data_IF_547289444663
#
_entry.id   IF_547289444663
#
_cell.length_a   1.000
_cell.length_b   1.000
_cell.length_c   1.000
_cell.angle_alpha   90.00
_cell.angle_beta   90.00
_cell.angle_gamma   90.00
#
_symmetry.space_group_name_H-M   'P 1'
#
loop_
_entity.id
_entity.type
_entity.pdbx_description
1 polymer ?
#
# COMPACT_ATOMS: atom_id res chain seq x y z
N UNK A 1 14.87 -36.78 16.37
CA UNK A 1 15.04 -35.50 15.42
C UNK A 1 13.86 -34.64 15.34
N UNK A 2 14.56 -33.10 15.20
CA UNK A 2 13.75 -32.08 15.79
C UNK A 2 13.00 -31.72 14.10
N UNK A 3 11.89 -31.76 13.72
CA UNK A 3 11.92 -31.21 12.70
C UNK A 3 12.29 -29.76 12.59
N UNK A 4 12.77 -29.14 11.30
CA UNK A 4 13.63 -27.99 11.13
C UNK A 4 11.99 -27.48 10.68
N UNK A 5 11.28 -26.62 11.70
CA UNK A 5 9.87 -26.14 11.02
C UNK A 5 10.71 -24.94 10.45
N UNK A 6 9.71 -24.94 9.05
CA UNK A 6 9.94 -23.70 8.02
C UNK A 6 9.49 -22.98 8.77
N UNK A 7 9.85 -21.30 8.45
CA UNK A 7 9.35 -20.48 8.92
C UNK A 7 8.31 -19.87 7.96
N UNK A 8 6.86 -19.81 8.21
CA UNK A 8 5.98 -19.49 7.20
C UNK A 8 5.27 -18.10 7.80
N UNK A 9 5.70 -17.21 6.38
CA UNK A 9 5.28 -16.01 6.38
C UNK A 9 3.89 -15.38 5.04
N UNK A 10 2.56 -15.87 6.06
CA UNK A 10 1.84 -14.62 5.12
C UNK A 10 2.09 -13.67 4.52
N UNK A 11 1.52 -13.19 2.93
CA UNK A 11 1.55 -12.14 2.13
C UNK A 11 -0.07 -11.99 2.88
N UNK A 12 -0.61 -10.88 2.55
CA UNK A 12 -2.36 -9.80 2.49
C UNK A 12 -2.11 -8.79 1.92
N UNK A 13 -2.31 -8.83 1.15
CA UNK A 13 -2.22 -7.41 0.01
C UNK A 13 -2.92 -7.98 -1.34
N UNK A 14 -3.35 -6.59 -1.53
CA UNK A 14 -4.22 -6.13 -2.46
C UNK A 14 -3.18 -5.78 -3.81
N UNK A 15 -2.23 -5.43 -3.60
CA UNK A 15 -0.92 -5.18 -4.38
C UNK A 15 -0.53 -6.34 -4.94
N UNK A 16 -1.23 -6.69 -6.29
CA UNK A 16 -0.53 -7.15 -7.41
C UNK A 16 1.00 -7.38 -7.54
N UNK A 17 1.32 -9.01 -7.64
CA UNK A 17 2.87 -9.00 -7.71
C UNK A 17 4.20 -8.50 -6.70
N UNK A 18 3.38 -8.37 -5.65
CA UNK A 18 4.14 -8.13 -4.25
C UNK A 18 4.60 -9.63 -3.58
N UNK A 19 4.28 -10.31 -3.69
CA UNK A 19 4.70 -11.87 -3.24
C UNK A 19 5.90 -12.62 -4.50
N UNK A 20 5.73 -12.26 -5.41
CA UNK A 20 7.11 -12.57 -6.66
C UNK A 20 7.77 -11.18 -6.24
N UNK A 21 7.78 -9.99 -6.25
CA UNK A 21 8.66 -9.28 -5.82
C UNK A 21 9.58 -9.30 -4.66
N UNK A 22 8.94 -10.16 -3.56
CA UNK A 22 9.40 -10.26 -1.97
C UNK A 22 10.29 -11.56 -2.69
N UNK A 23 9.49 -12.68 -2.75
CA UNK A 23 10.52 -13.78 -3.33
C UNK A 23 11.88 -13.77 -4.34
N UNK A 24 11.85 -12.99 -5.38
CA UNK A 24 12.98 -12.62 -6.07
C UNK A 24 14.21 -11.81 -5.55
N UNK A 25 13.38 -10.69 -4.57
CA UNK A 25 14.56 -10.19 -3.97
C UNK A 25 15.30 -11.32 -2.84
N UNK A 26 14.57 -11.71 -2.40
CA UNK A 26 14.90 -12.82 -1.20
C UNK A 26 15.85 -13.85 -1.56
N UNK A 27 15.60 -14.25 -2.88
CA UNK A 27 16.44 -15.04 -3.73
C UNK A 27 17.64 -15.00 -4.13
N UNK A 28 17.71 -12.99 -4.42
CA UNK A 28 18.96 -12.80 -4.89
C UNK A 28 19.71 -11.97 -3.40
N UNK A 29 19.07 -12.06 -2.11
CA UNK A 29 19.86 -11.26 -1.23
C UNK A 29 20.97 -12.04 -0.81
N UNK A 30 21.99 -11.18 -0.27
CA UNK A 30 23.01 -12.28 0.74
C UNK A 30 23.16 -11.69 2.21
N UNK A 31 21.63 -11.48 2.65
CA UNK A 31 21.36 -11.22 4.17
C UNK A 31 20.76 -12.58 4.36
N UNK A 32 21.00 -13.16 6.23
CA UNK A 32 20.79 -13.90 6.63
C UNK A 32 19.21 -14.66 6.53
N UNK A 33 18.36 -14.14 6.19
CA UNK A 33 17.00 -14.01 5.98
C UNK A 33 16.77 -14.68 4.60
N UNK A 34 17.54 -13.69 3.90
CA UNK A 34 18.07 -14.64 2.42
C UNK A 34 18.21 -16.21 2.18
N UNK A 35 19.53 -16.50 3.44
CA UNK A 35 19.83 -17.86 3.18
C UNK A 35 18.85 -18.73 3.72
N UNK A 36 18.30 -17.91 4.85
CA UNK A 36 16.76 -18.88 5.21
C UNK A 36 15.87 -19.37 4.24
N UNK A 37 15.63 -18.16 3.12
CA UNK A 37 14.70 -18.53 2.26
C UNK A 37 15.61 -19.46 0.94
N UNK A 38 16.22 -19.53 0.40
CA UNK A 38 17.65 -20.28 -0.06
C UNK A 38 17.59 -21.74 0.42
N UNK A 39 17.57 -21.88 1.58
CA UNK A 39 17.83 -23.29 2.02
C UNK A 39 16.38 -23.49 1.85
N UNK A 40 15.15 -23.43 2.09
CA UNK A 40 13.43 -23.95 1.79
C UNK A 40 13.64 -24.19 3.60
N UNK A 41 14.11 -22.95 4.44
CA UNK A 41 13.80 -22.94 5.99
C UNK A 41 12.75 -21.35 6.04
N UNK A 42 12.79 -20.83 5.70
CA UNK A 42 11.70 -19.25 5.22
C UNK A 42 10.98 -19.84 3.89
N UNK A 43 9.60 -19.69 4.16
CA UNK A 43 8.66 -19.65 3.20
C UNK A 43 7.58 -18.66 2.76
N UNK A 44 7.64 -18.01 1.94
CA UNK A 44 6.26 -16.46 1.63
C UNK A 44 5.26 -17.21 0.87
N UNK A 45 3.68 -17.08 1.58
CA UNK A 45 2.53 -17.84 1.39
C UNK A 45 1.61 -16.83 0.89
N UNK A 46 1.41 -16.48 -0.16
CA UNK A 46 0.27 -16.00 -0.34
C UNK A 46 -0.80 -16.04 -0.23
N UNK A 47 -2.04 -15.88 0.94
CA UNK A 47 -3.13 -15.42 1.53
C UNK A 47 -4.64 -14.64 1.12
N UNK A 48 -5.31 -15.21 0.55
CA UNK A 48 -6.50 -14.54 0.11
C UNK A 48 -7.23 -13.68 0.94
N UNK A 49 -7.81 -12.40 0.27
CA UNK A 49 -8.23 -10.93 0.90
C UNK A 49 -8.98 -11.40 1.51
N UNK A 50 -9.07 -11.15 3.10
CA UNK A 50 -10.27 -10.92 4.07
C UNK A 50 -11.20 -9.91 3.44
N UNK A 51 -12.90 -10.36 3.23
CA UNK A 51 -13.81 -9.28 3.30
C UNK A 51 -14.65 -8.45 5.08
N UNK A 52 -13.81 -7.23 4.64
CA UNK A 52 -14.65 -6.89 6.11
C UNK A 52 -15.86 -5.82 5.87
N UNK A 53 -16.61 -5.91 6.63
CA UNK A 53 -18.11 -5.06 6.65
C UNK A 53 -17.63 -3.94 6.02
N UNK A 54 -18.88 -3.49 5.27
CA UNK A 54 -18.88 -2.30 4.60
C UNK A 54 -17.87 -2.34 3.44
N UNK A 55 -16.94 -3.25 2.91
CA UNK A 55 -16.39 -3.91 1.85
C UNK A 55 -15.17 -2.13 2.49
N UNK A 56 -14.54 -1.90 3.35
CA UNK A 56 -13.54 -0.30 4.04
C UNK A 56 -12.50 -0.88 3.47
N UNK A 57 -11.96 -1.77 3.12
CA UNK A 57 -10.08 -2.45 2.96
C UNK A 57 -10.23 -2.31 1.20
N UNK A 58 -11.02 -2.16 0.27
CA UNK A 58 -10.70 -1.57 -0.73
C UNK A 58 -11.13 -0.20 -1.45
N UNK A 59 -9.84 0.28 -1.32
CA UNK A 59 -9.61 1.48 -2.00
C UNK A 59 -9.33 1.98 -3.51
N UNK A 60 -9.35 0.99 -3.22
CA UNK A 60 -8.71 1.10 -5.39
C UNK A 60 -8.95 0.25 -5.80
N UNK A 61 -9.91 -0.29 -5.56
CA UNK A 61 -10.59 -1.13 -7.10
C UNK A 61 -12.31 -0.68 -6.62
N UNK A 62 -12.81 0.07 -7.63
CA UNK A 62 -14.52 0.10 -7.67
C UNK A 62 -15.57 -1.45 -8.24
N UNK A 63 -14.81 -2.59 -7.47
CA UNK A 63 -16.00 -3.76 -7.56
C UNK A 63 -16.22 -3.98 -6.47
N UNK A 64 -17.43 -3.36 -5.89
CA UNK A 64 -18.47 -3.42 -4.72
C UNK A 64 -18.43 -5.15 -4.44
N UNK A 65 -16.91 -5.61 -3.80
CA UNK A 65 -17.32 -6.49 -3.03
C UNK A 65 -18.99 -6.63 -2.52
N UNK A 66 -19.51 -7.52 -2.71
CA UNK A 66 -20.82 -7.74 -2.09
C UNK A 66 -20.79 -7.69 -0.65
N UNK A 67 -21.13 -6.55 0.18
CA UNK A 67 -21.38 -6.89 1.79
C UNK A 67 -21.88 -7.62 2.14
N UNK A 68 -21.98 -8.62 2.40
CA UNK A 68 -22.28 -10.08 3.10
C UNK A 68 -22.95 -9.73 4.93
N UNK A 69 -22.86 -8.21 5.01
CA UNK A 69 -23.42 -7.91 6.54
C UNK A 69 -22.96 -8.29 7.47
N UNK A 70 -21.59 -9.09 7.48
CA UNK A 70 -20.86 -9.94 8.23
C UNK A 70 -19.47 -10.24 7.75
N UNK A 71 -18.11 -10.16 8.83
CA UNK A 71 -17.04 -10.18 8.34
C UNK A 71 -16.79 -11.87 7.76
N UNK A 72 -16.26 -11.99 6.79
CA UNK A 72 -15.45 -13.26 5.98
C UNK A 72 -14.16 -13.50 5.86
N UNK A 73 -13.29 -14.41 6.14
CA UNK A 73 -12.37 -14.90 5.22
C UNK A 73 -12.26 -16.19 5.42
N UNK A 74 -12.45 -16.59 4.06
CA UNK A 74 -12.60 -18.18 3.21
C UNK A 74 -10.85 -18.51 3.17
N UNK A 75 -10.47 -19.41 4.10
CA UNK A 75 -9.53 -20.27 4.59
C UNK A 75 -9.44 -21.49 4.00
N UNK A 76 -7.97 -22.24 3.43
CA UNK A 76 -8.16 -23.29 3.87
C UNK A 76 -7.43 -23.78 5.02
N UNK A 77 -7.49 -25.07 5.92
CA UNK A 77 -7.16 -25.39 6.90
C UNK A 77 -5.56 -25.11 6.82
N UNK A 78 -5.06 -25.40 5.66
CA UNK A 78 -3.69 -24.97 5.91
C UNK A 78 -3.20 -23.78 6.03
N UNK A 79 -4.49 -22.84 5.03
CA UNK A 79 -3.88 -21.77 5.02
C UNK A 79 -4.42 -20.81 7.12
N UNK A 80 -5.54 -21.52 7.12
CA UNK A 80 -5.53 -21.05 8.85
C UNK A 80 -4.36 -21.39 10.13
N UNK A 81 -3.86 -22.62 9.58
CA UNK A 81 -2.88 -23.56 10.63
C UNK A 81 -1.58 -22.19 10.40
N UNK A 82 -1.50 -21.89 9.10
CA UNK A 82 -0.17 -21.08 9.10
C UNK A 82 -0.21 -19.41 9.70
N UNK A 83 -1.25 -18.86 9.27
CA UNK A 83 -1.50 -17.72 9.90
C UNK A 83 -1.78 -18.00 11.69
N UNK A 84 -2.10 -18.70 12.21
CA UNK A 84 -2.33 -19.36 13.84
C UNK A 84 -0.75 -19.41 14.36
N UNK A 85 0.18 -19.85 13.50
CA UNK A 85 1.38 -19.34 13.97
C UNK A 85 2.19 -18.57 13.49
N UNK A 86 2.07 -17.75 12.77
CA UNK A 86 2.57 -16.60 12.19
C UNK A 86 3.12 -15.90 12.85
N UNK A 87 4.38 -15.85 13.26
CA UNK A 87 4.76 -14.56 14.25
C UNK A 87 5.38 -13.19 13.43
N UNK A 88 5.48 -13.71 12.04
CA UNK A 88 5.74 -12.01 11.22
C UNK A 88 4.36 -12.07 9.66
N UNK A 89 4.16 -11.27 9.58
CA UNK A 89 3.28 -11.36 8.43
C UNK A 89 3.79 -9.64 7.74
N UNK A 90 2.99 -9.99 6.27
CA UNK A 90 3.16 -9.07 5.23
C UNK A 90 1.73 -8.56 5.31
N UNK A 91 1.00 -7.75 5.30
CA UNK A 91 0.20 -6.86 5.39
C UNK A 91 -0.32 -5.69 5.15
N UNK A 92 -1.65 -5.31 4.35
CA UNK A 92 -1.91 -4.17 3.62
C UNK A 92 -2.27 -3.27 4.99
N UNK A 93 -1.87 -1.98 5.08
CA UNK A 93 -2.85 -0.95 6.23
C UNK A 93 -4.29 -1.27 6.60
N UNK A 94 -5.05 -1.54 5.30
CA UNK A 94 -6.60 -1.53 5.30
C UNK A 94 -7.05 -2.78 5.46
N UNK A 95 -6.50 -4.12 5.74
CA UNK A 95 -6.41 -4.97 6.38
C UNK A 95 -5.74 -5.44 7.76
N UNK A 96 -4.98 -4.94 7.94
CA UNK A 96 -4.12 -4.85 8.89
C UNK A 96 -4.70 -4.10 10.00
N UNK A 97 -4.94 -3.32 9.84
CA UNK A 97 -5.49 -2.25 10.61
C UNK A 97 -6.67 -2.95 12.10
N UNK A 98 -7.74 -2.85 10.67
CA UNK A 98 -8.97 -3.21 11.19
C UNK A 98 -9.13 -5.28 11.40
N UNK A 99 -8.10 -5.87 11.68
CA UNK A 99 -7.80 -7.68 11.63
C UNK A 99 -6.87 -7.49 13.31
N UNK A 100 -5.99 -6.34 13.27
CA UNK A 100 -5.19 -6.43 14.17
C UNK A 100 -5.80 -5.69 15.84
N UNK A 101 -5.93 -4.46 14.99
CA UNK A 101 -6.51 -3.72 16.48
C UNK A 101 -8.12 -4.09 16.96
N UNK A 102 -8.82 -4.16 15.79
CA UNK A 102 -10.04 -4.74 16.22
C UNK A 102 -10.63 -6.22 15.42
N UNK A 103 -10.09 -7.17 15.94
CA UNK A 103 -10.51 -8.71 15.81
C UNK A 103 -12.19 -9.16 15.86
N UNK A 104 -12.53 -8.85 16.77
CA UNK A 104 -13.54 -9.10 17.25
C UNK A 104 -15.01 -8.50 16.23
N UNK A 105 -14.86 -7.22 15.39
CA UNK A 105 -15.39 -6.49 14.74
C UNK A 105 -14.82 -7.04 13.25
N UNK A 106 -13.71 -7.17 13.19
CA UNK A 106 -13.54 -7.69 11.43
C UNK A 106 -13.12 -8.95 11.20
N UNK A 107 -13.10 -9.48 11.93
CA UNK A 107 -13.18 -11.69 11.65
C UNK A 107 -13.88 -12.44 12.23
N UNK A 108 -14.36 -13.08 11.40
CA UNK A 108 -15.44 -14.49 11.59
C UNK A 108 -15.46 -14.83 13.22
N UNK A 109 -16.20 -15.37 14.08
CA UNK A 109 -16.29 -15.60 15.78
C UNK A 109 -15.15 -16.68 15.36
N UNK A 110 -15.56 -17.64 14.41
CA UNK A 110 -14.18 -18.80 14.85
C UNK A 110 -13.05 -18.66 14.76
N UNK A 111 -12.72 -17.13 14.26
CA UNK A 111 -11.01 -16.90 13.84
C UNK A 111 -10.50 -15.72 14.29
N UNK A 112 -11.00 -15.50 15.77
CA UNK A 112 -10.73 -13.92 16.32
C UNK A 112 -9.29 -14.00 16.81
N UNK A 113 -8.47 -14.95 17.15
CA UNK A 113 -7.43 -15.48 17.95
C UNK A 113 -6.65 -15.76 16.86
N UNK A 114 -6.72 -15.55 14.92
CA UNK A 114 -6.25 -15.78 14.27
C UNK A 114 -4.48 -15.62 13.94
N UNK A 115 -4.77 -14.29 14.25
CA UNK A 115 -3.35 -13.56 14.26
C UNK A 115 -2.78 -13.30 15.74
N UNK A 116 -3.45 -13.97 16.71
CA UNK A 116 -3.04 -13.66 18.20
C UNK A 116 -1.41 -13.71 18.69
N UNK A 117 -0.84 -14.89 17.40
CA UNK A 117 0.92 -15.06 17.61
C UNK A 117 1.60 -14.16 16.76
N UNK A 118 1.30 -12.85 16.16
CA UNK A 118 1.33 -11.41 15.21
C UNK A 118 2.51 -11.12 15.93
N UNK A 119 3.82 -11.24 15.75
CA UNK A 119 4.77 -10.04 16.75
C UNK A 119 5.48 -8.87 15.76
N UNK A 120 5.70 -9.35 14.64
CA UNK A 120 5.94 -7.99 13.49
C UNK A 120 5.00 -7.95 12.50
N UNK A 121 4.43 -6.76 12.38
CA UNK A 121 3.83 -6.80 10.92
C UNK A 121 4.76 -5.61 9.91
N UNK A 122 5.10 -6.21 8.71
CA UNK A 122 5.47 -5.26 7.53
C UNK A 122 4.34 -4.76 6.62
N UNK A 123 3.95 -3.68 6.94
CA UNK A 123 3.02 -3.08 5.80
C UNK A 123 3.70 -2.74 4.48
N UNK A 124 2.50 -2.65 3.57
CA UNK A 124 3.05 -2.97 2.14
C UNK A 124 2.92 -1.40 1.49
N UNK A 125 2.65 -0.70 2.11
CA UNK A 125 2.08 0.85 2.24
C UNK A 125 2.85 1.37 3.04
N UNK A 126 3.06 2.83 2.93
CA UNK A 126 4.15 3.96 3.39
C UNK A 126 2.62 4.64 4.67
N UNK A 127 1.31 4.10 4.51
CA UNK A 127 0.48 4.78 5.65
C UNK A 127 0.11 3.67 6.53
N UNK A 128 -0.18 4.51 7.62
CA UNK A 128 -0.46 3.55 8.89
C UNK A 128 -1.50 3.95 9.74
N UNK A 129 -2.47 4.82 9.35
CA UNK A 129 -3.74 5.41 9.45
C UNK A 129 -5.11 4.41 9.71
N UNK A 130 -4.98 3.15 9.56
CA UNK A 130 -5.85 2.40 10.34
C UNK A 130 -6.07 2.06 11.24
N UNK A 131 -4.27 1.71 11.67
CA UNK A 131 -4.02 1.48 13.02
C UNK A 131 -3.94 2.16 14.13
N UNK A 132 -3.45 3.36 13.48
CA UNK A 132 -3.39 4.37 14.15
C UNK A 132 -5.25 5.29 14.56
N UNK A 133 -5.77 5.17 13.67
CA UNK A 133 -7.36 6.01 14.12
C UNK A 133 -8.06 5.03 14.80
N UNK A 134 -7.94 3.50 14.81
CA UNK A 134 -8.65 2.09 15.38
C UNK A 134 -8.20 2.28 16.91
N UNK A 135 -7.01 2.52 17.00
CA UNK A 135 -5.91 2.56 18.08
C UNK A 135 -6.55 3.69 19.02
N UNK A 136 -6.36 4.79 18.72
CA UNK A 136 -6.80 6.05 19.19
C UNK A 136 -8.69 6.62 19.31
N UNK A 137 -9.17 5.69 18.65
CA UNK A 137 -10.48 6.55 17.97
C UNK A 137 -10.73 7.97 17.91
N UNK A 138 -11.67 8.83 18.61
CA UNK A 138 -11.70 10.09 19.24
C UNK A 138 -10.48 10.22 20.35
N UNK A 139 -9.71 10.08 21.08
CA UNK A 139 -8.94 9.92 22.21
C UNK A 139 -7.36 10.23 21.27
N UNK A 140 -7.05 11.51 22.31
CA UNK A 140 -5.18 11.78 21.68
C UNK A 140 -4.33 10.70 21.96
N UNK A 141 -4.39 10.20 22.79
CA UNK A 141 -3.63 9.12 23.42
C UNK A 141 -4.29 7.56 23.53
N UNK A 142 -3.24 6.93 23.61
CA UNK A 142 -3.69 5.38 24.60
C UNK A 142 -3.25 4.88 25.29
N UNK A 143 -3.97 4.32 26.17
CA UNK A 143 -3.45 3.74 27.58
C UNK A 143 -1.93 2.86 26.86
N UNK A 144 -1.04 2.40 27.98
CA UNK A 144 -0.02 1.57 27.75
C UNK A 144 -0.68 0.33 27.61
N UNK A 145 -1.55 -0.27 28.60
CA UNK A 145 -2.04 -1.34 28.53
C UNK A 145 -2.51 -2.06 27.94
N UNK A 146 -3.19 -0.83 26.56
CA UNK A 146 -3.93 -1.25 25.28
C UNK A 146 -3.00 -1.01 23.73
N UNK A 147 -1.67 -0.71 23.80
CA UNK A 147 -0.93 -0.93 22.97
C UNK A 147 -0.70 -1.72 22.21
N UNK A 148 -0.75 -2.25 20.62
CA UNK A 148 -0.46 -3.90 20.35
C UNK A 148 1.04 -4.43 20.65
N UNK A 149 0.74 -5.37 20.85
CA UNK A 149 2.28 -6.33 21.39
C UNK A 149 3.01 -6.44 20.32
N UNK A 150 2.83 -6.10 19.02
CA UNK A 150 3.54 -6.19 17.99
C UNK A 150 4.46 -4.91 17.05
N UNK A 151 5.69 -5.25 16.58
CA UNK A 151 5.74 -4.17 15.41
C UNK A 151 5.07 -3.98 14.84
N UNK A 152 5.17 -2.59 13.87
CA UNK A 152 4.85 -2.12 12.59
C UNK A 152 5.78 -1.35 12.17
N UNK A 153 6.15 -2.20 10.51
CA UNK A 153 7.36 -1.51 10.10
C UNK A 153 6.28 -1.16 8.86
N UNK A 154 6.11 0.21 8.08
CA UNK A 154 5.45 0.75 7.46
C UNK A 154 6.44 0.28 5.64
N UNK A 155 5.89 0.25 4.39
CA UNK A 155 6.86 0.41 3.55
C UNK A 155 7.09 1.55 3.13
N UNK A 156 8.04 2.60 3.46
CA UNK A 156 8.77 3.43 2.49
C UNK A 156 9.47 3.32 1.31
N UNK A 157 9.49 4.84 0.71
CA UNK A 157 10.96 4.78 -0.16
C UNK A 157 10.85 4.30 -1.74
N UNK A 158 9.34 2.95 -1.82
CA UNK A 158 9.24 2.68 -3.02
C UNK A 158 8.87 3.48 -4.19
N UNK A 159 7.87 4.52 -3.86
CA UNK A 159 6.83 5.31 -5.09
C UNK A 159 7.17 6.26 -4.96
N UNK A 160 8.42 7.29 -4.79
CA UNK A 160 8.83 8.22 -5.41
C UNK A 160 8.56 8.43 -6.98
N UNK A 161 9.46 7.58 -7.48
CA UNK A 161 9.45 7.65 -9.40
C UNK A 161 7.91 7.39 -9.66
N UNK A 162 7.09 6.40 -9.44
CA UNK A 162 5.77 6.12 -9.77
C UNK A 162 4.89 7.09 -9.23
N UNK A 163 4.80 7.63 -8.19
CA UNK A 163 4.19 8.86 -8.11
C UNK A 163 4.85 10.57 -8.61
N UNK A 164 6.24 10.75 -8.80
CA UNK A 164 6.40 11.31 -9.80
C UNK A 164 5.80 11.49 -11.35
N UNK A 165 6.01 10.17 -11.85
CA UNK A 165 4.95 9.88 -13.29
C UNK A 165 3.64 10.66 -13.43
N UNK A 166 3.24 9.57 -11.98
CA UNK A 166 1.48 10.56 -11.87
C UNK A 166 1.75 11.35 -11.56
N UNK A 167 2.20 12.33 -11.10
CA UNK A 167 1.78 13.80 -10.48
C UNK A 167 2.39 14.79 -12.12
N UNK A 168 3.10 14.68 -12.44
CA UNK A 168 4.04 14.75 -14.27
C UNK A 168 2.79 14.96 -15.21
N UNK A 169 2.17 13.40 -15.05
CA UNK A 169 1.80 13.36 -15.96
C UNK A 169 0.41 14.25 -15.99
N UNK A 170 -0.50 14.55 -14.75
CA UNK A 170 -1.69 15.23 -14.68
C UNK A 170 -1.04 16.89 -14.71
N UNK A 171 0.02 17.24 -14.10
CA UNK A 171 0.59 18.66 -14.59
C UNK A 171 0.92 18.80 -15.82
N UNK A 172 1.20 17.48 -16.74
CA UNK A 172 1.20 17.96 -18.73
C UNK A 172 0.18 18.19 -18.96
N UNK A 173 -1.13 17.48 -18.52
CA UNK A 173 -2.05 17.20 -19.19
C UNK A 173 -3.11 18.64 -19.18
N UNK A 174 -2.66 20.13 -17.77
CA UNK A 174 -3.23 21.05 -17.78
C UNK A 174 -2.27 22.06 -18.57
N UNK A 175 -0.75 21.58 -18.14
CA UNK A 175 -0.05 23.10 -18.88
C UNK A 175 0.06 22.97 -20.31
N UNK A 176 -0.16 21.78 -20.87
CA UNK A 176 -0.84 21.12 -22.41
C UNK A 176 -1.54 21.19 -23.12
N UNK A 177 -2.70 22.19 -22.22
CA UNK A 177 -4.35 21.66 -22.46
C UNK A 177 -4.90 20.50 -23.32
N UNK A 178 -4.19 19.07 -22.75
CA UNK A 178 -4.77 17.98 -23.15
C UNK A 178 -5.70 17.64 -23.75
N UNK A 179 -6.61 17.74 -22.71
CA UNK A 179 -8.24 17.62 -22.69
C UNK A 179 -8.91 18.29 -23.51
N UNK A 180 -8.73 19.28 -23.64
CA UNK A 180 -9.27 20.26 -24.62
C UNK A 180 -8.81 19.78 -26.01
N UNK A 181 -7.46 20.14 -26.37
CA UNK A 181 -7.31 18.99 -27.42
C UNK A 181 -8.24 17.52 -27.80
N UNK A 182 -7.88 17.25 -27.03
CA UNK A 182 -8.97 15.73 -27.01
C UNK A 182 -10.78 16.24 -27.32
N UNK A 183 -11.14 17.19 -26.70
CA UNK A 183 -12.43 17.71 -26.96
C UNK A 183 -12.42 18.37 -29.22
N UNK A 184 -11.19 19.23 -28.98
CA UNK A 184 -11.36 19.59 -30.69
C UNK A 184 -11.73 18.91 -31.33
N UNK A 185 -10.77 17.61 -31.31
CA UNK A 185 -9.54 16.73 -32.36
C UNK A 185 -11.54 15.86 -32.48
N UNK A 186 -12.13 15.34 -31.63
CA UNK A 186 -13.57 15.16 -30.93
C UNK A 186 -14.75 15.90 -32.02
N UNK A 187 -14.77 16.87 -32.23
CA UNK A 187 -15.18 17.68 -33.24
C UNK A 187 -15.36 18.12 -34.10
N UNK A 188 -13.32 17.60 -34.65
CA UNK A 188 -12.67 17.53 -36.31
C UNK A 188 -12.44 18.95 -36.25
N UNK A 189 -12.21 19.62 -34.76
CA UNK A 189 -11.78 20.94 -35.12
C UNK A 189 -9.99 21.15 -35.15
N UNK A 190 -9.85 22.23 -36.24
CA UNK A 190 -7.94 22.79 -36.08
C UNK A 190 -8.25 23.81 -35.29
N UNK A 191 -8.44 23.40 -33.84
CA UNK A 191 -8.48 24.80 -33.21
C UNK A 191 -6.95 25.02 -32.89
N UNK A 192 -6.17 26.13 -33.65
CA UNK A 192 -4.72 26.14 -33.31
C UNK A 192 -4.52 27.49 -33.21
N UNK A 193 -5.19 28.20 -33.00
CA UNK A 193 -5.66 29.44 -32.34
C UNK A 193 -5.42 29.52 -30.23
N UNK A 194 -6.57 28.49 -30.11
CA UNK A 194 -7.08 28.19 -28.56
C UNK A 194 -5.56 27.35 -28.16
N UNK A 195 -5.28 26.32 -29.10
CA UNK A 195 -4.21 25.45 -28.44
C UNK A 195 -2.94 26.12 -28.30
N UNK A 196 -2.70 27.62 -28.81
CA UNK A 196 -1.33 27.79 -28.45
C UNK A 196 -1.48 28.87 -27.31
N UNK A 197 -2.79 29.08 -26.54
CA UNK A 197 -2.71 29.82 -25.28
C UNK A 197 -2.09 28.85 -23.77
N UNK A 198 -1.29 27.63 -24.27
CA UNK A 198 -1.07 26.83 -23.33
C UNK A 198 0.21 27.49 -22.82
N UNK A 199 1.11 27.39 -21.32
CA UNK A 199 1.59 28.08 -20.74
C UNK A 199 3.08 27.06 -20.94
N UNK A 200 4.17 27.88 -21.35
CA UNK A 200 5.80 27.26 -21.20
C UNK A 200 5.62 26.47 -20.34
N UNK A 201 6.74 25.40 -19.97
CA UNK A 201 7.08 24.84 -18.90
C UNK A 201 8.19 25.91 -18.08
N UNK A 202 9.05 26.57 -18.63
CA UNK A 202 9.64 28.19 -18.13
C UNK A 202 8.89 29.04 -17.41
N UNK A 203 7.85 29.18 -17.68
CA UNK A 203 6.86 30.60 -16.98
C UNK A 203 5.83 29.98 -16.24
N UNK A 204 6.03 28.70 -16.06
CA UNK A 204 5.17 28.11 -14.58
C UNK A 204 6.03 27.35 -13.27
N UNK A 205 5.46 27.85 -12.51
CA UNK A 205 6.14 27.56 -11.20
C UNK A 205 5.25 26.64 -10.07
N UNK A 206 5.70 24.96 -10.01
CA UNK A 206 4.89 24.46 -9.13
C UNK A 206 5.42 24.68 -7.79
N UNK A 207 4.49 24.58 -6.66
CA UNK A 207 4.94 24.19 -5.12
C UNK A 207 4.72 22.98 -5.19
N UNK A 208 5.59 22.24 -4.15
CA UNK A 208 5.23 20.90 -4.07
C UNK A 208 5.22 21.21 -2.00
N UNK A 209 3.89 20.44 -1.83
CA UNK A 209 3.52 20.72 -0.51
C UNK A 209 4.17 19.34 -0.02
N UNK A 210 4.95 19.24 1.37
CA UNK A 210 5.44 17.89 1.51
C UNK A 210 6.45 17.47 1.04
N UNK A 211 8.15 18.26 1.13
CA UNK A 211 9.24 18.06 0.65
C UNK A 211 10.00 16.59 1.27
N UNK A 212 8.74 15.45 1.45
CA UNK A 212 9.20 14.10 1.68
C UNK A 212 9.91 13.55 0.58
N UNK A 213 9.79 11.71 0.65
CA UNK A 213 10.64 11.26 -0.37
C UNK A 213 9.28 11.04 -2.09
N UNK A 214 8.69 11.57 -1.38
CA UNK A 214 7.73 11.03 -2.50
C UNK A 214 7.52 12.91 -2.96
N UNK A 215 7.76 13.56 -2.61
CA UNK A 215 7.53 15.09 -2.77
C UNK A 215 9.33 15.55 -3.91
N UNK A 216 10.26 15.23 -3.35
CA UNK A 216 11.95 15.12 -4.09
C UNK A 216 11.55 14.40 -5.25
N UNK A 217 10.77 13.19 -5.50
CA UNK A 217 10.40 12.46 -6.79
C UNK A 217 10.27 12.88 -7.77
N UNK A 218 9.06 13.82 -7.05
CA UNK A 218 7.76 15.05 -8.07
C UNK A 218 8.64 15.98 -8.40
N UNK A 219 9.10 16.72 -7.48
CA UNK A 219 9.95 18.34 -7.76
C UNK A 219 11.40 17.53 -8.62
N UNK A 220 11.92 16.60 -8.68
CA UNK A 220 12.91 16.14 -9.45
C UNK A 220 12.26 15.97 -10.76
N UNK A 221 11.44 15.50 -10.90
CA UNK A 221 11.04 15.06 -11.99
C UNK A 221 10.17 16.35 -12.94
N UNK A 222 9.62 16.69 -12.44
CA UNK A 222 8.98 18.30 -12.85
C UNK A 222 9.96 19.43 -13.07
N UNK A 223 11.56 19.54 -12.17
CA UNK A 223 12.42 20.45 -12.51
C UNK A 223 13.11 20.08 -13.85
N UNK A 224 13.16 18.42 -14.11
CA UNK A 224 14.02 18.05 -15.73
C UNK A 224 12.92 18.41 -16.68
N UNK A 225 11.83 18.52 -16.38
CA UNK A 225 10.76 18.62 -17.25
C UNK A 225 11.17 20.14 -17.79
N UNK A 226 11.80 21.39 -17.61
CA UNK A 226 11.90 22.66 -17.39
C UNK A 226 10.87 23.42 -16.43
N UNK A 227 9.87 22.92 -15.78
CA UNK A 227 9.31 23.81 -14.57
C UNK A 227 10.32 24.25 -14.02
N UNK A 228 9.76 25.42 -12.89
CA UNK A 228 10.26 26.16 -11.58
C UNK A 228 9.63 25.40 -10.56
N UNK A 229 10.26 24.78 -10.13
CA UNK A 229 9.81 24.15 -8.59
C UNK A 229 10.39 24.55 -7.23
N UNK A 230 9.51 24.62 -6.52
CA UNK A 230 9.47 25.27 -5.11
C UNK A 230 8.74 24.12 -3.97
N UNK A 231 9.56 23.95 -3.07
CA UNK A 231 9.55 22.77 -2.28
C UNK A 231 8.74 22.87 -0.69
N UNK A 232 7.87 22.68 -0.22
CA UNK A 232 7.45 23.27 1.29
C UNK A 232 7.99 21.95 2.18
N UNK A 233 8.52 22.01 3.20
CA UNK A 233 8.91 20.73 4.58
C UNK A 233 7.84 21.25 5.20
#
# INVERSE_FOLDING_TARGET
MASTSTLRVPIVTFLNGVGKAIRKEFAASSTPAGDLFRSGKLEFVDMPLPTLVGNIQDLHHGHKQDDTGAPKWDLTSEQERILKQAKVIVMDQNSGGPLLIAPNENLPQDKQEILSNVEWVQGTYAGVEQYVNRLLGSQKTVPVEKLPKFTLTRAGRFFPQVMGQYVFGYVTLFERMVLEAIEFQSNGEYARPQMAQFRPSPTVTIGVLGLGDIGQGVGKMLRGAGYNVLGFK
#
